data_IF_820958352842
#
_entry.id   IF_820958352842
#
_cell.length_a   1.000
_cell.length_b   1.000
_cell.length_c   1.000
_cell.angle_alpha   90.00
_cell.angle_beta   90.00
_cell.angle_gamma   90.00
#
_symmetry.space_group_name_H-M   'P 1'
#
loop_
_entity.id
_entity.type
_entity.pdbx_description
1 polymer ?
#
# COMPACT_ATOMS: atom_id res chain seq x y z
N UNK A 1 -9.53 8.43 25.84
CA UNK A 1 -8.52 8.36 24.58
C UNK A 1 -8.98 6.89 23.98
N UNK A 2 -9.36 7.26 22.60
CA UNK A 2 -9.58 6.57 21.45
C UNK A 2 -9.24 4.99 20.95
N UNK A 3 -9.26 3.81 21.62
CA UNK A 3 -8.04 3.22 20.87
C UNK A 3 -8.20 3.03 19.64
N UNK A 4 -7.31 2.87 18.96
CA UNK A 4 -7.60 2.83 17.21
C UNK A 4 -7.71 0.86 17.30
N UNK A 5 -9.02 0.47 16.66
CA UNK A 5 -9.14 -1.38 16.81
C UNK A 5 -7.79 -1.67 16.23
N UNK A 6 -7.24 -2.37 17.31
CA UNK A 6 -6.37 -3.28 16.77
C UNK A 6 -5.45 -4.12 15.65
N UNK A 7 -7.19 -4.18 14.90
CA UNK A 7 -7.34 -5.59 14.21
C UNK A 7 -7.50 -4.87 12.61
N UNK A 8 -7.72 -3.77 12.25
CA UNK A 8 -7.38 -3.07 11.02
C UNK A 8 -6.75 -2.70 10.14
N UNK A 9 -5.54 -3.68 9.50
CA UNK A 9 -4.97 -3.37 8.96
C UNK A 9 -3.08 -3.42 9.14
N UNK A 10 -3.21 -4.29 10.15
CA UNK A 10 -2.56 -4.15 11.44
C UNK A 10 -0.86 -4.46 10.35
N UNK A 11 -1.06 -5.49 9.40
CA UNK A 11 0.20 -5.63 9.21
C UNK A 11 1.20 -4.54 7.62
N UNK A 12 -0.34 -3.67 7.19
CA UNK A 12 0.25 -2.57 6.44
C UNK A 12 0.83 -1.62 7.61
N UNK A 13 0.59 -1.60 8.39
CA UNK A 13 1.40 -0.06 9.24
C UNK A 13 2.50 -1.19 10.35
N UNK A 14 2.40 -2.28 10.13
CA UNK A 14 3.91 -2.81 11.18
C UNK A 14 5.09 -2.54 10.13
N UNK A 15 5.82 -2.36 11.17
CA UNK A 15 7.06 -2.03 10.68
C UNK A 15 8.03 -3.28 10.05
N UNK A 16 7.87 -4.80 10.35
CA UNK A 16 8.27 -5.98 10.19
C UNK A 16 7.18 -6.44 9.00
N UNK A 17 6.82 -5.54 8.09
CA UNK A 17 6.08 -5.98 7.06
C UNK A 17 7.16 -5.97 5.41
N UNK A 18 7.38 -6.98 5.37
CA UNK A 18 7.99 -7.19 4.17
C UNK A 18 7.23 -7.65 2.74
N UNK A 19 7.72 -7.07 1.80
CA UNK A 19 6.84 -7.26 0.04
C UNK A 19 7.59 -7.37 -0.61
N UNK A 20 7.62 -7.44 -2.20
CA UNK A 20 7.92 -7.53 -3.26
C UNK A 20 7.66 -7.25 -4.61
N UNK A 21 7.99 -6.73 -5.71
CA UNK A 21 7.55 -6.25 -6.48
C UNK A 21 6.44 -7.54 -7.11
N UNK A 22 6.66 -8.92 -6.94
CA UNK A 22 5.71 -9.81 -7.35
C UNK A 22 4.23 -9.18 -7.14
N UNK A 23 3.71 -8.11 -6.08
CA UNK A 23 2.62 -8.55 -4.84
C UNK A 23 2.22 -7.03 -5.79
N UNK A 24 3.11 -6.32 -6.52
CA UNK A 24 2.06 -4.70 -7.31
C UNK A 24 0.73 -4.89 -7.49
N UNK A 25 0.31 -5.90 -8.01
CA UNK A 25 -1.14 -6.06 -8.44
C UNK A 25 -1.81 -5.54 -7.19
N UNK A 26 -1.64 -7.02 -6.62
CA UNK A 26 -2.32 -6.92 -5.54
C UNK A 26 -2.40 -5.73 -4.41
N UNK A 27 -1.28 -4.87 -3.95
CA UNK A 27 -1.17 -3.23 -3.97
C UNK A 27 -2.07 -2.43 -3.80
N UNK A 28 -2.02 -2.60 -5.62
CA UNK A 28 -2.83 -1.67 -6.27
C UNK A 28 -3.97 -2.04 -6.58
N UNK A 29 -4.54 -3.17 -6.24
CA UNK A 29 -6.04 -3.32 -5.92
C UNK A 29 -6.18 -3.01 -4.37
N UNK A 30 -5.85 -3.46 -3.52
CA UNK A 30 -5.79 -3.49 -1.99
C UNK A 30 -6.28 -1.82 -2.14
N UNK A 31 -5.10 -0.77 -2.36
CA UNK A 31 -5.35 0.90 -2.56
C UNK A 31 -6.44 1.11 -3.40
N UNK A 32 -6.87 0.46 -4.09
CA UNK A 32 -8.48 0.91 -4.76
C UNK A 32 -9.41 0.38 -4.18
N UNK A 33 -9.46 -0.77 -3.58
CA UNK A 33 -10.58 -1.12 -2.59
C UNK A 33 -10.64 0.15 -1.04
N UNK A 34 -9.45 0.44 -0.62
CA UNK A 34 -9.44 1.25 0.74
C UNK A 34 -9.89 2.63 -0.02
N UNK A 35 -9.61 2.94 -0.93
CA UNK A 35 -10.33 4.48 -1.65
C UNK A 35 -11.41 4.36 -1.38
N UNK A 36 -12.50 3.22 -2.18
CA UNK A 36 -13.82 3.09 -2.50
C UNK A 36 -14.35 2.91 -0.57
N UNK A 37 -13.83 2.35 -0.01
CA UNK A 37 -13.96 2.43 1.47
C UNK A 37 -14.18 3.93 1.63
N UNK A 38 -12.94 4.45 1.46
CA UNK A 38 -13.05 6.03 1.97
C UNK A 38 -14.36 7.03 1.92
N UNK A 39 -14.38 6.81 0.37
CA UNK A 39 -15.61 7.26 -0.70
C UNK A 39 -16.92 7.25 0.14
N UNK A 40 -17.20 5.56 0.55
CA UNK A 40 -18.50 4.96 1.00
C UNK A 40 -18.45 5.71 2.90
N UNK A 41 -17.47 5.79 3.38
CA UNK A 41 -17.13 6.46 4.56
C UNK A 41 -17.45 7.95 4.64
N UNK A 42 -16.85 8.78 4.04
CA UNK A 42 -17.19 10.30 4.03
C UNK A 42 -18.76 10.48 3.34
N UNK A 43 -19.50 9.72 2.55
CA UNK A 43 -20.82 9.75 2.37
C UNK A 43 -21.73 9.28 3.54
N UNK A 44 -21.28 8.89 4.18
CA UNK A 44 -21.71 8.47 5.87
C UNK A 44 -21.50 9.08 6.63
N UNK A 45 -20.64 10.04 6.69
CA UNK A 45 -20.00 10.65 7.70
C UNK A 45 -19.48 10.08 8.81
N UNK A 46 -18.75 9.07 8.60
CA UNK A 46 -18.11 8.43 9.51
C UNK A 46 -16.66 8.32 9.65
N UNK A 47 -16.60 9.80 10.23
CA UNK A 47 -15.00 10.30 10.49
C UNK A 47 -14.10 9.23 10.52
N UNK A 48 -14.14 8.63 11.62
CA UNK A 48 -13.28 7.51 12.27
C UNK A 48 -12.83 6.67 11.37
N UNK A 49 -13.38 5.88 10.51
CA UNK A 49 -12.97 4.88 9.33
C UNK A 49 -12.77 5.79 8.55
N UNK A 50 -13.03 6.96 7.63
CA UNK A 50 -12.52 8.05 6.98
C UNK A 50 -10.33 8.06 7.24
N UNK A 51 -9.97 8.44 8.49
CA UNK A 51 -9.35 8.84 8.55
C UNK A 51 -8.03 7.51 9.00
N UNK A 52 -8.95 6.40 9.66
CA UNK A 52 -8.07 5.37 9.55
C UNK A 52 -7.77 4.73 8.29
N UNK A 53 -8.56 4.71 6.93
CA UNK A 53 -8.08 4.02 5.89
C UNK A 53 -7.73 5.39 5.19
N UNK A 54 -7.15 6.19 5.20
CA UNK A 54 -6.19 7.35 4.93
C UNK A 54 -5.62 6.80 5.13
N UNK A 55 -4.77 6.54 6.21
CA UNK A 55 -3.42 6.36 6.69
C UNK A 55 -2.89 4.69 6.23
N UNK A 56 -4.21 4.04 5.86
CA UNK A 56 -3.80 2.39 4.94
C UNK A 56 -3.48 2.81 3.41
N UNK A 57 -4.44 4.06 3.11
CA UNK A 57 -4.27 4.53 1.46
C UNK A 57 -2.51 4.87 1.32
N UNK A 58 -2.20 5.74 2.23
CA UNK A 58 -0.69 6.79 2.53
C UNK A 58 0.41 5.85 2.59
N UNK A 59 -0.04 4.78 3.07
CA UNK A 59 1.26 3.71 3.43
C UNK A 59 1.03 2.53 2.47
N UNK A 60 0.03 2.22 1.76
CA UNK A 60 -0.02 1.74 0.20
C UNK A 60 0.47 2.46 -1.14
N UNK A 61 0.42 3.58 -0.83
CA UNK A 61 1.19 4.14 -1.91
C UNK A 61 2.58 4.35 -1.61
N UNK A 62 2.78 4.10 -0.01
CA UNK A 62 4.27 4.41 -0.48
C UNK A 62 5.14 2.97 -0.54
N UNK A 63 4.51 1.93 -0.42
CA UNK A 63 4.73 0.14 -0.75
C UNK A 63 4.70 0.43 -2.26
N UNK A 64 3.39 1.04 -2.58
CA UNK A 64 3.74 1.14 -4.08
C UNK A 64 4.80 1.15 -5.01
N UNK A 65 4.90 2.96 -4.73
CA UNK A 65 6.24 3.75 -5.26
C UNK A 65 7.46 3.04 -4.87
N UNK A 66 7.94 2.29 -3.71
CA UNK A 66 9.50 2.01 -3.42
C UNK A 66 9.12 0.59 -4.62
N UNK A 67 8.02 0.05 -4.63
CA UNK A 67 8.36 -1.41 -5.28
C UNK A 67 8.59 -1.46 -7.03
N UNK A 68 7.72 -0.06 -7.17
CA UNK A 68 8.20 0.26 -8.50
C UNK A 68 9.29 0.95 -8.76
N UNK A 69 10.19 1.78 -7.72
CA UNK A 69 11.71 2.39 -8.18
C UNK A 69 12.34 0.87 -7.99
N UNK A 70 12.35 -0.28 -7.15
CA UNK A 70 12.71 -1.32 -7.06
C UNK A 70 13.12 -2.03 -8.03
N UNK A 71 11.67 -1.80 -9.25
CA UNK A 71 11.65 -2.80 -9.76
C UNK A 71 12.22 -2.27 -11.07
N UNK A 72 12.56 -0.85 -11.00
CA UNK A 72 13.27 -0.01 -12.37
C UNK A 72 14.72 -0.46 -12.47
N UNK A 73 14.96 -0.62 -11.25
CA UNK A 73 16.19 -0.55 -11.13
C UNK A 73 17.17 -2.01 -11.75
N UNK A 74 16.41 -3.09 -11.71
CA UNK A 74 16.87 -4.66 -12.14
C UNK A 74 16.70 -4.63 -13.75
N UNK A 75 15.96 -4.02 -14.47
CA UNK A 75 16.12 -3.94 -15.75
C UNK A 75 17.63 -3.83 -16.62
N UNK A 76 18.60 -3.71 -16.08
CA UNK A 76 19.67 -2.80 -16.49
C UNK A 76 21.09 -3.52 -17.10
N UNK A 77 20.87 -4.79 -16.66
CA UNK A 77 22.10 -5.81 -17.24
C UNK A 77 21.75 -7.55 -17.51
N UNK A 78 21.59 -7.08 -18.68
CA UNK A 78 21.30 -8.15 -19.82
C UNK A 78 21.93 -7.79 -21.23
N UNK A 79 22.58 -7.63 -21.28
CA UNK A 79 23.77 -7.06 -22.65
C UNK A 79 24.72 -6.57 -22.78
N UNK A 80 25.59 -7.59 -23.92
CA UNK A 80 27.24 -7.15 -23.43
C UNK A 80 28.13 -7.61 -22.43
N UNK A 81 29.04 -8.38 -22.59
CA UNK A 81 29.95 -9.13 -23.93
C UNK A 81 30.09 -10.32 -24.02
N UNK A 82 30.14 -10.79 -25.15
CA UNK A 82 30.61 -12.25 -25.95
C UNK A 82 32.16 -11.78 -26.00
N UNK A 83 33.41 -12.13 -25.67
CA UNK A 83 34.43 -11.80 -26.37
C UNK A 83 35.43 -12.54 -25.37
#
# INVERSE_FOLDING_TARGET
>A
MVQSCPHANSCLTCPMFITTAEFLPQHREQRQQTLQIISSAEARGQKRLVEMNRQVADNLEKIITSLEDDGQSDTGEAAADAS
#
